data_IF_560373315064
#
_entry.id   IF_560373315064
#
_cell.length_a   1.000
_cell.length_b   1.000
_cell.length_c   1.000
_cell.angle_alpha   90.00
_cell.angle_beta   90.00
_cell.angle_gamma   90.00
#
_symmetry.space_group_name_H-M   'P 1'
#
loop_
_entity.id
_entity.type
_entity.pdbx_description
1 polymer ?
#
# COMPACT_ATOMS: atom_id res chain seq x y z
N UNK A 1 15.29 -7.16 -21.15
CA UNK A 1 14.13 -6.67 -21.37
C UNK A 1 13.24 -6.81 -20.45
N UNK A 2 12.97 -5.04 -20.05
CA UNK A 2 12.71 -4.75 -18.81
C UNK A 2 11.32 -4.16 -19.12
N UNK A 3 9.87 -5.02 -18.90
CA UNK A 3 9.09 -4.65 -19.42
C UNK A 3 8.51 -3.28 -18.27
N UNK A 4 7.65 -2.30 -19.60
CA UNK A 4 7.26 -1.31 -19.23
C UNK A 4 5.81 -1.27 -19.24
N UNK A 5 5.05 -1.30 -17.32
CA UNK A 5 4.05 -1.51 -17.25
C UNK A 5 3.65 -0.25 -16.13
N UNK A 6 3.53 1.09 -17.06
CA UNK A 6 1.96 1.81 -15.95
C UNK A 6 1.01 1.39 -16.09
N UNK A 7 0.39 0.50 -14.92
CA UNK A 7 -0.91 0.57 -15.18
C UNK A 7 -1.13 1.75 -14.13
N UNK A 8 -1.46 2.32 -14.76
CA UNK A 8 -2.27 3.76 -13.99
C UNK A 8 -2.58 3.60 -12.33
N UNK A 9 -3.19 2.39 -11.83
CA UNK A 9 -3.69 2.26 -10.65
C UNK A 9 -3.27 1.07 -9.98
N UNK A 10 -2.00 1.37 -9.66
CA UNK A 10 -1.34 0.54 -8.80
C UNK A 10 -2.65 -0.35 -7.43
N UNK A 11 -3.24 -1.58 -7.31
CA UNK A 11 -3.62 -1.35 -6.25
C UNK A 11 -3.25 -2.19 -4.94
N UNK A 12 -3.13 -1.50 -3.67
CA UNK A 12 -3.03 -2.66 -2.86
C UNK A 12 -3.81 -3.80 -2.19
N UNK A 13 -2.91 -4.31 -2.31
CA UNK A 13 -3.89 -5.97 -1.54
C UNK A 13 -3.43 -6.02 -0.15
N UNK A 14 -4.04 -5.73 0.74
CA UNK A 14 -3.85 -5.33 1.89
C UNK A 14 -5.07 -6.27 3.21
N UNK A 15 -4.18 -6.88 3.67
CA UNK A 15 -4.52 -8.32 4.96
C UNK A 15 -5.33 -7.45 6.11
N UNK A 16 -6.68 -7.60 6.39
CA UNK A 16 -6.70 -7.07 7.91
C UNK A 16 -7.16 -8.16 8.88
N UNK A 17 -6.93 -7.92 10.03
CA UNK A 17 -6.48 -8.82 11.21
C UNK A 17 -7.31 -9.79 10.93
N UNK A 18 -9.08 -9.74 10.54
CA UNK A 18 -10.08 -11.06 10.51
C UNK A 18 -9.45 -11.70 9.39
N UNK A 19 -8.41 -11.74 8.37
CA UNK A 19 -7.97 -13.08 7.72
C UNK A 19 -8.41 -12.00 6.11
N UNK A 20 -9.49 -11.32 6.16
CA UNK A 20 -10.21 -10.77 4.57
C UNK A 20 -8.70 -9.48 3.78
N UNK A 21 -8.82 -9.64 2.43
CA UNK A 21 -7.68 -9.23 2.07
C UNK A 21 -8.61 -8.51 1.22
N UNK A 22 -8.20 -6.99 1.12
CA UNK A 22 -8.90 -6.21 0.08
C UNK A 22 -7.89 -5.54 -0.63
N UNK A 23 -8.20 -5.93 -2.14
CA UNK A 23 -7.72 -5.04 -3.07
C UNK A 23 -8.52 -3.62 -3.79
N UNK A 24 -8.95 -3.32 -3.36
CA UNK A 24 -9.80 -2.01 -3.53
C UNK A 24 -9.33 -0.60 -3.55
N UNK A 25 -7.97 -0.34 -3.04
CA UNK A 25 -7.51 0.94 -2.62
C UNK A 25 -6.04 0.95 -3.31
N UNK A 26 -6.45 2.19 -4.01
CA UNK A 26 -5.08 2.74 -4.85
C UNK A 26 -3.97 3.10 -4.11
N UNK A 27 -2.53 2.52 -4.52
CA UNK A 27 -1.92 3.31 -4.12
C UNK A 27 -1.51 4.50 -4.42
N UNK A 28 -1.34 5.73 -3.28
CA UNK A 28 -1.37 7.02 -3.55
C UNK A 28 0.24 7.49 -4.35
N UNK A 29 0.09 8.30 -5.26
CA UNK A 29 1.37 8.89 -6.39
C UNK A 29 2.12 9.70 -5.41
N UNK A 30 1.80 9.72 -4.26
CA UNK A 30 2.86 10.45 -3.49
C UNK A 30 4.13 10.06 -2.51
N UNK A 31 4.85 10.47 -1.11
CA UNK A 31 6.16 9.81 -0.68
C UNK A 31 5.63 8.49 -0.30
N UNK A 32 4.37 8.67 0.23
CA UNK A 32 3.88 7.34 1.00
C UNK A 32 3.97 6.20 0.70
N UNK A 33 3.48 6.44 -0.81
CA UNK A 33 3.56 5.39 -2.36
C UNK A 33 4.74 4.85 -3.05
N UNK A 34 5.65 5.65 -2.99
CA UNK A 34 6.94 5.00 -3.21
C UNK A 34 7.70 4.63 -1.83
N UNK A 35 7.13 5.11 -0.80
CA UNK A 35 7.81 4.12 0.45
C UNK A 35 7.19 2.59 0.74
N UNK A 36 5.76 2.28 0.31
CA UNK A 36 4.98 1.54 0.51
C UNK A 36 5.62 0.22 -0.98
N UNK A 37 5.88 0.77 -1.95
CA UNK A 37 6.95 0.09 -2.65
C UNK A 37 8.11 -0.55 -2.50
N UNK A 38 9.18 0.52 -1.84
CA UNK A 38 10.13 0.13 -1.67
C UNK A 38 10.10 -1.16 -0.90
N UNK A 39 9.56 -0.51 0.26
CA UNK A 39 9.25 -1.62 1.50
C UNK A 39 8.34 -3.14 1.53
N UNK A 40 7.62 -3.10 0.17
CA UNK A 40 7.17 -3.77 -0.41
C UNK A 40 8.29 -5.01 -1.82
N UNK A 41 8.91 -4.26 -1.91
CA UNK A 41 10.31 -4.83 -2.91
C UNK A 41 11.51 -5.14 -1.63
N UNK A 42 11.29 -4.69 -0.69
CA UNK A 42 12.06 -5.09 0.09
C UNK A 42 12.14 -6.56 1.34
N UNK A 43 10.61 -6.71 1.12
CA UNK A 43 10.12 -7.99 1.89
C UNK A 43 9.66 -7.69 3.17
N UNK A 44 9.93 -6.38 3.96
CA UNK A 44 9.59 -5.94 5.02
C UNK A 44 8.15 -6.44 5.41
N UNK A 45 7.76 -6.59 6.44
CA UNK A 45 5.98 -6.66 6.84
C UNK A 45 5.92 -5.16 7.81
N UNK A 46 4.96 -3.99 6.58
CA UNK A 46 4.74 -2.86 7.43
C UNK A 46 3.21 -2.89 7.17
N UNK A 47 2.97 -1.93 8.12
CA UNK A 47 1.27 -1.75 8.36
C UNK A 47 0.90 -0.32 7.29
N UNK A 48 -0.08 -0.79 6.83
CA UNK A 48 -0.67 1.07 6.01
C UNK A 48 -1.54 1.45 6.75
N UNK A 49 -1.36 3.13 7.03
CA UNK A 49 -2.68 3.66 7.51
C UNK A 49 -3.92 4.26 5.99
N UNK A 50 -4.87 3.73 6.46
CA UNK A 50 -5.38 4.19 5.31
C UNK A 50 -6.79 5.13 6.07
N UNK A 51 -6.90 6.21 5.72
CA UNK A 51 -8.15 7.62 5.84
C UNK A 51 -9.05 7.47 5.06
N UNK A 52 -10.32 7.14 5.83
CA UNK A 52 -11.54 7.61 4.77
C UNK A 52 -12.37 9.03 5.44
N UNK A 53 -12.20 9.62 4.19
CA UNK A 53 -13.13 10.95 4.71
C UNK A 53 -13.69 11.62 3.19
N UNK A 54 -15.20 11.73 3.47
CA UNK A 54 -16.12 12.49 2.33
C UNK A 54 -16.55 11.24 1.48
N UNK A 55 -15.97 9.92 1.64
CA UNK A 55 -16.59 8.96 0.76
C UNK A 55 -15.07 8.66 -0.33
N UNK A 56 -14.14 9.58 -0.14
CA UNK A 56 -12.45 9.11 -0.47
C UNK A 56 -11.69 8.46 0.75
N UNK A 57 -11.13 7.51 -0.17
CA UNK A 57 -10.18 6.53 0.78
C UNK A 57 -8.75 6.79 0.70
N UNK A 58 -7.60 7.40 1.09
CA UNK A 58 -6.17 7.56 0.68
C UNK A 58 -5.57 6.84 1.77
N UNK A 59 -4.34 6.07 1.78
CA UNK A 59 -3.40 6.10 2.56
C UNK A 59 -2.31 6.76 2.73
N UNK A 60 -2.35 7.49 3.76
CA UNK A 60 -1.81 8.93 4.66
C UNK A 60 -0.62 8.21 5.12
N UNK A 61 0.07 7.29 6.07
CA UNK A 61 1.08 6.50 6.70
C UNK A 61 1.57 5.41 6.22
N UNK A 62 2.81 5.07 6.50
CA UNK A 62 3.14 3.30 6.75
C UNK A 62 3.56 3.28 7.69
N UNK A 63 3.68 2.10 8.53
CA UNK A 63 4.70 1.88 9.78
C UNK A 63 5.14 0.43 9.85
N UNK A 64 6.70 0.72 9.32
CA UNK A 64 7.11 -0.49 9.50
C UNK A 64 6.90 -1.68 10.81
N UNK A 65 6.29 -3.13 10.68
CA UNK A 65 6.22 -4.18 11.68
C UNK A 65 7.67 -4.47 11.79
N UNK A 66 8.25 -3.95 12.57
CA UNK A 66 9.73 -4.47 12.75
C UNK A 66 9.46 -5.70 13.95
N UNK A 67 9.58 -7.20 13.02
CA UNK A 67 9.29 -8.50 13.83
C UNK A 67 10.95 -8.33 13.87
N UNK A 68 10.65 -8.32 15.42
CA UNK A 68 11.58 -8.49 16.89
C UNK A 68 12.02 -9.92 16.95
#
# INVERSE_FOLDING_TARGET
EKIPRISENFYMSLMSDNGDIREDLRVPDNDVGREIETKFEAGDEFMVTVISAMGEECAVATKVLASK
#
